data_IF_507565438634
#
_entry.id   IF_507565438634
#
_cell.length_a   1.000
_cell.length_b   1.000
_cell.length_c   1.000
_cell.angle_alpha   90.00
_cell.angle_beta   90.00
_cell.angle_gamma   90.00
#
_symmetry.space_group_name_H-M   'P 1'
#
loop_
_entity.id
_entity.type
_entity.pdbx_description
1 polymer ?
#
# COMPACT_ATOMS: atom_id res chain seq x y z
N UNK A 1 14.11 -16.45 -29.13
CA UNK A 1 13.70 -15.89 -29.60
C UNK A 1 12.49 -16.06 -28.27
N UNK A 2 13.47 -16.13 -26.91
CA UNK A 2 12.32 -15.95 -25.82
C UNK A 2 11.28 -14.50 -25.72
N UNK A 3 10.55 -14.77 -25.60
CA UNK A 3 9.31 -13.19 -25.03
C UNK A 3 9.44 -13.48 -23.76
N UNK A 4 10.26 -13.32 -22.74
CA UNK A 4 9.32 -13.24 -21.39
C UNK A 4 8.11 -11.85 -21.31
N UNK A 5 7.17 -11.88 -22.07
CA UNK A 5 5.97 -11.89 -21.72
C UNK A 5 5.30 -11.99 -20.53
N UNK A 6 5.34 -13.67 -19.65
CA UNK A 6 4.76 -14.31 -18.80
C UNK A 6 5.19 -14.53 -17.46
N UNK A 7 5.42 -13.25 -16.96
CA UNK A 7 5.57 -13.18 -15.10
C UNK A 7 3.86 -13.33 -14.89
N UNK A 8 3.73 -14.78 -14.86
CA UNK A 8 2.67 -15.82 -14.21
C UNK A 8 1.92 -14.81 -12.77
N UNK A 9 0.78 -14.44 -13.20
CA UNK A 9 -0.30 -14.23 -12.00
C UNK A 9 0.05 -14.51 -10.90
N UNK A 10 0.05 -16.13 -11.48
CA UNK A 10 -0.14 -16.94 -10.19
C UNK A 10 1.18 -16.82 -9.59
N UNK A 11 2.28 -16.80 -9.81
CA UNK A 11 3.87 -16.84 -8.92
C UNK A 11 3.86 -15.36 -8.53
N UNK A 12 3.08 -14.44 -9.16
CA UNK A 12 3.21 -13.01 -7.93
C UNK A 12 2.23 -13.28 -6.54
N UNK A 13 1.36 -13.90 -7.43
CA UNK A 13 0.24 -14.42 -6.35
C UNK A 13 0.36 -15.49 -5.52
N UNK A 14 0.89 -16.11 -5.90
CA UNK A 14 1.90 -17.38 -4.66
C UNK A 14 2.93 -16.51 -3.68
N UNK A 15 3.85 -14.98 -4.41
CA UNK A 15 4.65 -14.46 -3.55
C UNK A 15 4.09 -13.63 -2.02
N UNK A 16 2.54 -13.21 -2.67
CA UNK A 16 1.71 -12.95 -1.63
C UNK A 16 1.47 -13.59 -1.23
N UNK A 17 1.55 -15.00 -0.83
CA UNK A 17 0.66 -15.71 0.46
C UNK A 17 1.82 -15.94 1.19
N UNK A 18 2.96 -15.37 1.28
CA UNK A 18 3.80 -16.00 2.51
C UNK A 18 3.37 -15.23 3.94
N UNK A 19 2.15 -14.81 3.86
CA UNK A 19 1.16 -14.65 4.89
C UNK A 19 0.24 -15.92 4.88
N UNK A 20 0.68 -17.11 5.91
CA UNK A 20 0.13 -17.55 6.21
C UNK A 20 -0.87 -18.77 5.81
N UNK A 21 0.19 -19.48 4.69
CA UNK A 21 -0.29 -20.95 4.22
C UNK A 21 -0.75 -22.11 5.58
N UNK A 22 -1.95 -21.85 5.74
CA UNK A 22 -2.36 -22.50 6.68
C UNK A 22 -4.09 -22.69 7.18
N UNK A 23 -5.02 -22.88 5.94
CA UNK A 23 -6.44 -23.25 5.58
C UNK A 23 -6.81 -23.31 4.70
N UNK A 24 -7.61 -24.28 4.15
CA UNK A 24 -8.50 -23.98 2.90
C UNK A 24 -9.48 -23.12 2.49
N UNK A 25 -9.03 -22.06 2.25
CA UNK A 25 -10.38 -20.99 2.08
C UNK A 25 -9.90 -19.52 1.58
N UNK A 26 -9.50 -19.39 0.20
CA UNK A 26 -9.73 -18.43 -0.30
C UNK A 26 -10.58 -17.14 0.40
N UNK A 27 -10.06 -16.35 1.25
CA UNK A 27 -10.69 -15.70 1.82
C UNK A 27 -11.19 -14.68 0.96
N UNK A 28 -12.67 -13.86 0.85
CA UNK A 28 -12.64 -13.06 0.24
C UNK A 28 -12.33 -11.56 0.26
N UNK A 29 -11.72 -10.70 -0.59
CA UNK A 29 -10.88 -9.96 -0.36
C UNK A 29 -12.36 -8.99 0.07
N UNK A 30 -12.42 -8.60 0.78
CA UNK A 30 -12.83 -7.35 1.87
C UNK A 30 -12.55 -5.86 1.08
N UNK A 31 -12.85 -5.20 0.59
CA UNK A 31 -13.03 -3.65 0.06
C UNK A 31 -13.57 -2.79 0.91
N UNK A 32 -12.84 -1.75 1.30
CA UNK A 32 -13.07 -1.39 2.30
C UNK A 32 -12.65 0.50 1.53
N UNK A 33 -14.15 0.99 2.29
CA UNK A 33 -14.39 2.70 1.81
C UNK A 33 -13.43 3.26 1.61
N UNK A 34 -12.90 4.10 0.65
CA UNK A 34 -11.83 5.07 0.65
C UNK A 34 -12.35 6.10 0.56
N UNK A 35 -13.52 6.39 -0.13
CA UNK A 35 -15.22 7.30 0.12
C UNK A 35 -15.12 8.10 1.15
N UNK A 36 -15.65 6.92 2.49
CA UNK A 36 -15.62 7.68 3.17
C UNK A 36 -14.73 8.48 4.21
N UNK A 37 -13.24 7.79 3.69
CA UNK A 37 -12.29 8.79 4.42
C UNK A 37 -12.41 9.84 3.58
N UNK A 38 -12.45 10.17 2.36
CA UNK A 38 -12.54 11.04 2.17
C UNK A 38 -13.77 12.46 2.48
N UNK A 39 -14.47 11.83 2.76
CA UNK A 39 -15.81 12.86 3.10
C UNK A 39 -15.60 13.02 4.02
N UNK A 40 -15.97 12.10 5.25
CA UNK A 40 -16.31 11.93 6.62
C UNK A 40 -14.98 12.03 7.48
N UNK A 41 -13.56 12.12 7.06
CA UNK A 41 -12.49 12.14 8.25
C UNK A 41 -11.79 13.50 8.02
N UNK A 42 -11.14 14.51 9.53
CA UNK A 42 -10.79 15.11 9.40
C UNK A 42 -9.62 15.47 8.65
N UNK A 43 -9.82 15.29 7.30
CA UNK A 43 -8.77 15.35 6.21
C UNK A 43 -9.27 16.35 5.27
N UNK A 44 -8.50 16.82 4.45
CA UNK A 44 -9.06 17.85 3.31
C UNK A 44 -9.77 16.90 1.94
N UNK A 45 -10.29 16.12 1.98
CA UNK A 45 -10.90 15.24 1.08
C UNK A 45 -9.63 14.78 -0.40
N UNK A 46 -10.06 15.38 -0.99
CA UNK A 46 -9.04 15.40 -2.57
C UNK A 46 -7.83 16.31 -2.12
N UNK A 47 -8.21 17.14 -1.15
CA UNK A 47 -6.65 18.01 -1.34
C UNK A 47 -5.68 17.77 -0.41
N UNK A 48 -5.88 16.04 0.04
CA UNK A 48 -5.09 15.34 0.70
C UNK A 48 -5.17 15.52 2.22
N UNK A 49 -4.15 14.70 2.85
CA UNK A 49 -4.51 14.20 4.08
C UNK A 49 -3.45 13.33 4.75
N UNK A 50 -3.56 12.87 6.07
CA UNK A 50 -2.21 12.55 7.01
C UNK A 50 -2.41 11.33 7.58
N UNK A 51 -2.04 10.36 7.42
CA UNK A 51 -1.69 8.89 8.09
C UNK A 51 -2.10 9.14 9.48
N UNK A 52 -1.94 9.96 10.74
CA UNK A 52 -2.59 9.97 11.81
C UNK A 52 -3.98 10.55 12.10
N UNK A 53 -4.10 11.56 11.18
CA UNK A 53 -5.34 11.66 11.02
C UNK A 53 -6.42 10.78 10.71
N UNK A 54 -6.39 9.84 9.96
CA UNK A 54 -6.81 9.10 8.82
C UNK A 54 -7.36 7.79 9.74
N UNK A 55 -6.14 7.51 10.78
CA UNK A 55 -6.05 5.88 11.56
C UNK A 55 -6.84 6.21 13.07
N UNK A 56 -6.70 7.67 13.32
CA UNK A 56 -7.67 7.89 14.37
C UNK A 56 -8.92 8.09 14.06
N UNK A 57 -9.36 8.28 12.76
CA UNK A 57 -10.83 8.75 12.54
C UNK A 57 -11.19 7.13 12.65
N UNK A 58 -10.39 6.18 11.53
CA UNK A 58 -11.00 4.68 11.60
C UNK A 58 -11.34 4.34 13.11
N UNK A 59 -10.47 4.20 14.17
CA UNK A 59 -11.02 4.15 14.99
C UNK A 59 -12.00 4.57 15.60
N UNK A 60 -12.38 5.67 15.51
CA UNK A 60 -13.14 6.43 16.40
C UNK A 60 -15.01 6.11 15.31
N UNK A 61 -14.53 6.23 14.11
CA UNK A 61 -15.36 5.86 13.49
C UNK A 61 -16.29 3.85 13.77
N UNK A 62 -15.22 3.59 14.08
CA UNK A 62 -15.61 2.35 14.49
C UNK A 62 -15.54 1.22 13.42
N UNK A 63 -14.79 1.43 12.39
CA UNK A 63 -14.02 0.93 11.51
C UNK A 63 -14.58 1.78 10.03
N UNK A 64 -14.22 0.73 8.79
CA UNK A 64 -14.94 2.00 7.51
C UNK A 64 -15.98 1.12 6.97
N UNK A 65 -16.67 1.82 6.55
CA UNK A 65 -17.49 1.24 5.09
C UNK A 65 -16.88 -0.09 4.02
N UNK A 66 -17.96 -0.74 3.82
CA UNK A 66 -17.51 -1.83 2.76
C UNK A 66 -17.81 -0.86 1.49
N UNK A 67 -16.47 -0.80 0.57
CA UNK A 67 -16.75 -0.60 -1.25
C UNK A 67 -18.01 -0.17 -2.06
N UNK A 68 -18.56 -1.89 -1.37
CA UNK A 68 -19.71 -1.91 -2.21
C UNK A 68 -20.94 -1.40 -1.42
N UNK A 69 -21.08 -0.59 -0.08
CA UNK A 69 -21.75 -0.06 0.25
C UNK A 69 -21.57 1.87 0.67
N UNK A 70 -20.36 2.35 0.32
CA UNK A 70 -19.97 3.15 -0.23
C UNK A 70 -19.21 3.61 -1.12
N UNK A 71 -19.45 3.37 -2.49
CA UNK A 71 -18.49 3.61 -3.83
C UNK A 71 -17.22 4.65 -3.40
N UNK A 72 -16.25 4.16 -4.12
CA UNK A 72 -15.50 5.85 -4.65
C UNK A 72 -15.90 6.41 -6.18
N UNK A 73 -16.24 7.84 -5.73
CA UNK A 73 -16.11 8.33 -6.43
C UNK A 73 -15.38 9.25 -7.80
N UNK A 74 -14.25 9.50 -6.62
CA UNK A 74 -13.19 10.14 -7.21
C UNK A 74 -12.75 11.86 -6.82
N UNK A 75 -14.33 11.87 -5.88
CA UNK A 75 -14.52 13.66 -5.98
C UNK A 75 -14.90 13.86 -4.17
N UNK A 76 -14.61 14.55 -3.39
CA UNK A 76 -15.17 15.40 -2.18
C UNK A 76 -16.66 15.42 -2.12
N UNK A 77 -17.51 14.25 -1.50
CA UNK A 77 -18.67 14.95 -1.26
C UNK A 77 -19.09 15.25 0.13
N UNK A 78 -20.38 15.54 0.13
CA UNK A 78 -20.70 15.92 2.14
C UNK A 78 -20.64 14.16 2.64
N UNK A 79 -20.24 14.30 3.55
CA UNK A 79 -20.20 12.47 4.31
C UNK A 79 -21.66 12.38 4.81
N UNK A 80 -22.19 11.01 4.24
CA UNK A 80 -23.46 10.40 4.27
C UNK A 80 -22.99 8.99 4.95
N UNK A 81 -23.29 8.63 6.16
CA UNK A 81 -22.67 7.13 6.81
C UNK A 81 -24.25 6.38 7.05
N UNK A 82 -25.32 7.11 6.65
CA UNK A 82 -26.75 6.61 6.67
C UNK A 82 -27.24 5.27 6.15
N UNK A 83 -27.34 4.12 6.69
CA UNK A 83 -27.43 2.61 6.00
C UNK A 83 -26.53 2.13 5.62
N UNK A 84 -24.80 2.60 6.13
CA UNK A 84 -23.61 1.79 5.43
C UNK A 84 -23.31 0.91 6.21
N UNK A 85 -22.59 -0.05 5.38
CA UNK A 85 -22.44 -1.52 6.31
C UNK A 85 -20.53 -1.28 6.50
N UNK A 86 -20.01 -1.35 7.59
CA UNK A 86 -19.06 -1.01 8.25
C UNK A 86 -18.62 -2.35 8.39
N UNK A 87 -17.41 -2.69 7.63
CA UNK A 87 -16.33 -3.34 8.49
C UNK A 87 -15.55 -2.74 9.61
N UNK A 88 -15.77 -3.45 10.63
CA UNK A 88 -14.87 -3.25 12.01
C UNK A 88 -13.33 -3.36 11.76
N UNK A 89 -12.80 -2.06 12.79
CA UNK A 89 -11.32 -2.16 12.85
C UNK A 89 -11.15 -2.05 14.00
N UNK A 90 -10.82 -3.00 14.95
CA UNK A 90 -10.72 -2.92 16.58
C UNK A 90 -9.20 -1.89 17.28
N UNK A 91 -8.61 -1.63 16.14
CA UNK A 91 -7.43 -0.74 16.60
C UNK A 91 -6.57 -0.45 15.21
N UNK A 92 -5.67 0.40 15.64
CA UNK A 92 -4.22 0.79 15.04
C UNK A 92 -2.89 0.50 15.53
N UNK A 93 -1.72 0.16 14.97
CA UNK A 93 -0.59 0.71 15.55
C UNK A 93 0.19 1.59 14.66
N UNK A 94 1.73 1.49 15.07
CA UNK A 94 2.89 2.24 13.79
C UNK A 94 3.84 1.77 14.30
N UNK A 95 4.81 1.75 13.61
CA UNK A 95 6.64 1.06 13.58
C UNK A 95 7.29 2.62 13.57
N UNK A 96 8.55 2.20 14.34
CA UNK A 96 9.14 3.20 14.85
C UNK A 96 9.21 3.60 13.33
N UNK A 97 9.76 5.20 13.59
CA UNK A 97 10.76 5.94 12.08
C UNK A 97 11.81 5.28 11.57
N UNK A 98 11.94 4.83 10.55
CA UNK A 98 13.07 4.73 9.85
C UNK A 98 13.39 3.03 9.98
N UNK A 99 12.95 2.16 11.09
CA UNK A 99 13.12 0.93 11.31
C UNK A 99 12.33 -0.11 10.73
N UNK A 100 12.99 -0.33 9.23
CA UNK A 100 11.93 -1.39 8.42
C UNK A 100 12.38 -2.63 8.43
N UNK A 101 13.06 -3.38 9.57
CA UNK A 101 12.69 -4.29 10.41
C UNK A 101 11.51 -4.69 11.28
N UNK A 102 11.28 -3.48 12.19
CA UNK A 102 9.83 -3.57 12.42
C UNK A 102 8.50 -3.56 11.64
N UNK A 103 9.04 -2.59 10.24
CA UNK A 103 7.94 -2.96 9.31
C UNK A 103 7.63 -4.43 8.77
N UNK A 104 8.76 -4.92 8.33
CA UNK A 104 9.10 -6.70 7.98
C UNK A 104 8.07 -7.26 9.51
N UNK A 105 8.54 -7.03 10.54
CA UNK A 105 7.57 -7.76 11.55
C UNK A 105 6.24 -7.55 11.36
N UNK A 106 5.54 -6.33 11.51
CA UNK A 106 4.67 -5.73 11.52
C UNK A 106 3.86 -5.88 10.83
N UNK A 107 3.89 -6.19 9.63
CA UNK A 107 3.65 -6.91 7.95
C UNK A 107 3.36 -8.10 7.97
N UNK A 108 4.27 -9.04 8.81
CA UNK A 108 3.78 -10.06 8.65
C UNK A 108 2.58 -10.68 9.66
N UNK A 109 3.03 -9.75 10.71
CA UNK A 109 1.86 -9.93 12.23
C UNK A 109 0.15 -9.57 11.64
N UNK A 110 0.41 -8.33 11.11
CA UNK A 110 -0.78 -7.18 10.60
C UNK A 110 -1.86 -7.21 10.00
N UNK A 111 -0.37 -7.46 8.59
CA UNK A 111 -0.85 -7.45 6.78
C UNK A 111 -0.07 -6.70 6.40
N UNK A 112 -1.36 -5.67 5.63
CA UNK A 112 -0.41 -4.53 4.91
C UNK A 112 -0.19 -3.45 5.37
N UNK A 113 0.79 -2.48 5.66
CA UNK A 113 0.91 -1.40 5.90
C UNK A 113 0.69 -0.06 5.12
N UNK A 114 0.01 0.85 5.49
CA UNK A 114 -0.05 1.95 4.88
C UNK A 114 1.65 2.60 5.13
N UNK A 115 1.98 3.33 4.35
CA UNK A 115 3.11 3.66 4.71
C UNK A 115 3.33 5.16 3.58
N UNK A 116 4.10 6.00 3.41
CA UNK A 116 4.50 7.06 2.41
C UNK A 116 5.72 7.24 1.59
N UNK A 117 5.93 7.89 0.81
CA UNK A 117 7.27 7.83 -0.06
C UNK A 117 6.99 9.16 -0.62
N UNK A 118 8.64 9.65 -1.44
CA UNK A 118 8.38 10.66 -2.21
C UNK A 118 8.36 10.12 -3.71
N UNK A 119 7.47 10.60 -4.21
CA UNK A 119 7.55 10.45 -5.54
C UNK A 119 8.72 11.05 -6.99
N UNK A 120 9.47 10.33 -7.11
CA UNK A 120 10.65 10.87 -8.12
C UNK A 120 10.08 10.84 -9.53
N UNK A 121 10.34 11.32 -10.49
CA UNK A 121 10.20 10.73 -12.13
C UNK A 121 10.19 9.51 -12.74
N UNK A 122 11.06 8.79 -11.75
CA UNK A 122 11.08 7.17 -11.50
C UNK A 122 9.94 6.37 -11.63
N UNK A 123 8.86 7.21 -10.64
CA UNK A 123 7.65 6.65 -10.42
C UNK A 123 6.73 6.84 -11.56
N UNK A 124 6.63 7.78 -11.84
CA UNK A 124 5.93 7.81 -13.33
C UNK A 124 6.04 7.25 -14.55
N UNK A 125 7.48 6.76 -14.30
CA UNK A 125 7.76 5.87 -16.10
C UNK A 125 8.04 4.33 -15.50
N UNK A 126 7.46 4.11 -14.63
CA UNK A 126 7.97 2.60 -13.56
C UNK A 126 6.73 1.62 -14.04
N UNK A 127 7.71 0.66 -15.08
CA UNK A 127 6.77 -0.34 -16.06
C UNK A 127 7.42 -1.10 -16.70
N UNK A 128 6.95 -2.24 -16.77
CA UNK A 128 8.13 -3.36 -17.81
C UNK A 128 8.48 -3.03 -18.82
N UNK A 129 7.89 -1.84 -19.94
CA UNK A 129 8.58 -1.11 -21.02
C UNK A 129 9.74 -0.54 -20.71
N UNK A 130 9.99 0.42 -19.79
CA UNK A 130 10.28 1.13 -19.01
C UNK A 130 11.99 0.96 -19.03
N UNK A 131 11.78 -0.14 -17.97
CA UNK A 131 12.27 -0.89 -17.31
C UNK A 131 13.37 -1.96 -17.53
N UNK A 132 13.12 -2.62 -19.18
CA UNK A 132 13.26 -3.39 -19.85
C UNK A 132 14.86 -3.60 -19.83
N UNK A 133 15.33 -4.60 -19.51
CA UNK A 133 16.96 -4.32 -19.41
C UNK A 133 17.39 -3.66 -18.26
N UNK A 134 16.70 -3.48 -17.44
CA UNK A 134 17.50 -2.76 -15.84
C UNK A 134 16.63 -3.54 -14.87
N UNK A 135 17.03 -3.56 -13.43
CA UNK A 135 16.08 -3.80 -12.23
C UNK A 135 14.85 -3.36 -12.15
N UNK A 136 14.01 -4.16 -12.19
CA UNK A 136 12.40 -3.59 -11.75
C UNK A 136 12.41 -3.20 -10.35
N UNK A 137 13.57 -2.75 -9.83
CA UNK A 137 13.41 -2.22 -8.20
C UNK A 137 13.68 -0.88 -8.11
N UNK A 138 13.09 0.06 -7.69
CA UNK A 138 13.20 1.28 -7.83
C UNK A 138 14.40 1.75 -6.44
N UNK A 139 15.49 1.73 -6.90
CA UNK A 139 16.55 2.60 -5.76
C UNK A 139 17.91 3.41 -6.72
N UNK A 140 17.20 5.12 -5.91
CA UNK A 140 17.59 6.09 -6.17
C UNK A 140 18.54 6.31 -5.34
N UNK A 141 19.81 6.61 -5.66
CA UNK A 141 20.91 7.01 -4.69
C UNK A 141 20.88 8.59 -3.80
N UNK A 142 19.69 9.17 -4.19
CA UNK A 142 19.18 10.46 -3.35
C UNK A 142 17.92 10.79 -3.27
N UNK A 143 16.90 9.73 -2.95
CA UNK A 143 16.00 10.17 -2.91
C UNK A 143 15.38 10.82 -1.94
N UNK A 144 14.68 12.22 -1.71
CA UNK A 144 14.40 12.67 -1.02
C UNK A 144 13.71 12.30 0.12
N UNK A 145 13.32 12.13 1.07
CA UNK A 145 12.70 11.78 2.36
C UNK A 145 11.06 12.15 2.79
N UNK A 146 10.87 13.24 2.43
CA UNK A 146 10.09 14.29 2.61
C UNK A 146 8.75 13.37 1.94
N UNK A 147 7.57 13.15 2.55
CA UNK A 147 6.79 12.42 2.10
C UNK A 147 5.52 13.44 1.56
N UNK A 148 5.28 12.49 -0.09
CA UNK A 148 4.10 13.72 -0.61
C UNK A 148 2.96 12.45 -1.23
N UNK A 149 2.68 11.25 -1.23
CA UNK A 149 2.72 10.14 -1.54
C UNK A 149 2.31 8.81 -0.86
N UNK A 150 1.07 8.79 -0.43
CA UNK A 150 0.55 7.67 0.18
C UNK A 150 0.16 6.50 -0.69
N UNK A 151 0.94 5.09 -0.16
CA UNK A 151 0.89 4.01 -0.89
C UNK A 151 0.86 2.70 0.50
N UNK A 152 0.43 1.15 0.03
CA UNK A 152 0.80 0.03 0.85
C UNK A 152 1.53 -0.73 0.28
N UNK A 153 2.01 -1.44 1.55
CA UNK A 153 3.37 -2.25 1.52
C UNK A 153 2.60 -3.83 1.81
N UNK A 154 2.79 -4.59 0.84
CA UNK A 154 1.79 -5.76 1.02
C UNK A 154 2.78 -7.45 0.82
N UNK A 155 3.78 -6.79 0.49
CA UNK A 155 5.30 -8.13 0.78
C UNK A 155 6.71 -7.19 0.67
N UNK A 156 7.41 -8.25 0.82
CA UNK A 156 9.02 -8.20 0.25
C UNK A 156 9.76 -9.20 0.04
N UNK A 157 10.45 -8.99 -0.69
CA UNK A 157 11.00 -10.55 -1.23
C UNK A 157 13.01 -9.77 -1.55
N UNK A 158 13.51 -10.65 -1.92
CA UNK A 158 14.57 -9.79 -2.26
C UNK A 158 14.95 -10.72 -4.00
N UNK A 159 15.25 -9.93 -4.99
CA UNK A 159 15.66 -10.83 -6.20
C UNK A 159 17.17 -10.07 -7.07
N UNK A 160 17.77 -11.09 -7.28
CA UNK A 160 19.27 -11.12 -7.61
C UNK A 160 19.99 -10.47 -6.81
N UNK A 161 20.08 -10.63 -5.15
CA UNK A 161 20.87 -10.34 -4.21
C UNK A 161 20.18 -8.78 -3.75
N UNK A 162 19.16 -8.58 -4.50
CA UNK A 162 18.76 -7.14 -3.98
C UNK A 162 17.29 -7.02 -3.20
N UNK A 163 17.28 -6.48 -1.76
CA UNK A 163 16.36 -6.79 -1.31
C UNK A 163 14.86 -5.51 -2.20
N UNK A 164 13.44 -5.95 -1.54
CA UNK A 164 12.87 -4.99 -1.97
C UNK A 164 11.57 -5.05 -0.92
N UNK A 165 10.91 -3.87 -1.05
CA UNK A 165 9.35 -4.14 -0.55
C UNK A 165 8.43 -3.91 -2.03
N UNK A 166 7.49 -5.33 -1.86
CA UNK A 166 6.43 -5.20 -2.74
C UNK A 166 5.03 -4.02 -2.60
N UNK A 167 4.67 -3.11 -3.33
CA UNK A 167 4.05 -2.11 -2.77
C UNK A 167 2.89 -1.80 -3.51
N UNK A 168 1.94 -1.43 -3.42
CA UNK A 168 0.57 -1.11 -3.71
C UNK A 168 0.33 0.49 -4.21
N UNK A 169 0.15 0.28 -5.36
CA UNK A 169 0.08 2.07 -5.64
C UNK A 169 -1.52 2.26 -5.76
N UNK A 170 -2.29 3.19 -6.48
CA UNK A 170 -3.35 4.16 -6.12
C UNK A 170 -3.69 4.73 -8.00
N UNK A 171 -2.57 4.44 -8.62
CA UNK A 171 -2.69 4.62 -9.94
C UNK A 171 -3.44 4.25 -11.49
N UNK A 172 -4.42 3.16 -10.90
CA UNK A 172 -4.76 2.19 -11.46
C UNK A 172 -4.05 0.83 -11.89
N UNK A 173 -4.63 -0.15 -12.49
CA UNK A 173 -3.91 -1.61 -12.77
C UNK A 173 -2.86 -1.63 -14.11
N UNK A 174 -3.30 -0.61 -14.92
CA UNK A 174 -2.09 -0.40 -16.17
C UNK A 174 -1.15 0.56 -15.69
N UNK A 175 -1.37 0.93 -14.39
CA UNK A 175 0.92 1.47 -14.46
C UNK A 175 1.47 0.26 -13.76
N UNK A 176 2.74 0.41 -13.90
CA UNK A 176 3.57 -0.31 -13.37
C UNK A 176 3.66 -2.13 -13.56
N UNK A 177 3.32 -2.43 -12.18
CA UNK A 177 3.31 -4.60 -11.98
C UNK A 177 1.90 -4.44 -12.41
N UNK A 178 0.94 -4.54 -12.22
CA UNK A 178 -0.15 -4.56 -12.46
C UNK A 178 -1.02 -3.56 -11.17
N UNK A 179 -0.26 -2.51 -11.41
CA UNK A 179 -0.70 -1.56 -10.09
C UNK A 179 0.05 -1.46 -8.96
N UNK A 180 1.19 -2.29 -9.17
CA UNK A 180 2.31 -2.40 -7.74
C UNK A 180 3.64 -2.33 -8.61
N UNK A 181 4.26 -2.18 -7.89
CA UNK A 181 5.94 -1.46 -7.86
C UNK A 181 6.90 -2.36 -6.86
N UNK A 182 8.11 -2.36 -6.94
CA UNK A 182 9.25 -3.23 -6.15
C UNK A 182 10.16 -1.35 -5.98
N UNK A 183 10.31 -1.29 -4.55
CA UNK A 183 11.40 -0.13 -4.32
C UNK A 183 12.34 -1.04 -2.74
N UNK A 184 13.62 -0.45 -3.46
CA UNK A 184 14.70 -1.37 -2.68
C UNK A 184 14.14 -1.34 -1.34
N UNK A 185 14.86 -2.41 -0.27
CA UNK A 185 14.41 -2.20 0.98
C UNK A 185 15.92 -2.34 1.55
N UNK A 186 16.31 -1.99 2.91
CA UNK A 186 17.41 -2.30 3.79
C UNK A 186 18.35 -0.94 2.91
N UNK A 187 17.88 -0.08 2.44
CA UNK A 187 18.86 1.22 2.05
C UNK A 187 18.48 2.60 2.65
N UNK A 188 18.61 2.75 3.75
CA UNK A 188 18.24 3.58 4.42
C UNK A 188 16.86 4.40 4.22
N UNK A 189 15.92 3.67 4.07
CA UNK A 189 14.50 4.10 4.16
C UNK A 189 14.66 4.52 2.71
N UNK A 190 14.26 3.66 1.49
CA UNK A 190 14.39 4.38 0.38
C UNK A 190 13.05 5.31 -0.27
N UNK A 191 13.33 6.73 -0.70
CA UNK A 191 12.36 7.63 -0.65
C UNK A 191 11.36 7.86 0.77
N UNK A 192 12.12 7.72 1.46
CA UNK A 192 11.22 7.71 2.81
C UNK A 192 10.39 6.66 3.45
N UNK A 193 10.34 5.57 2.50
CA UNK A 193 9.51 4.40 2.57
C UNK A 193 8.72 3.61 4.32
N UNK A 194 10.56 4.23 4.94
CA UNK A 194 9.97 3.52 6.01
C UNK A 194 9.68 4.90 7.61
N UNK A 195 9.97 6.31 6.64
CA UNK A 195 9.51 7.36 8.05
C UNK A 195 7.70 7.26 8.39
N UNK A 196 7.02 6.49 7.91
CA UNK A 196 5.36 6.23 8.20
C UNK A 196 5.11 4.84 7.93
N UNK A 197 5.07 3.83 9.05
CA UNK A 197 4.60 2.97 9.17
C UNK A 197 3.42 2.44 9.98
N UNK A 198 1.74 2.78 9.41
CA UNK A 198 0.69 2.38 10.11
C UNK A 198 0.37 0.80 9.76
N UNK A 199 -0.53 0.53 10.45
CA UNK A 199 -1.24 -0.94 10.24
C UNK A 199 -2.32 -0.97 11.05
N UNK A 200 -3.75 -2.10 10.66
CA UNK A 200 -4.95 -2.05 11.43
C UNK A 200 -4.66 -2.99 11.97
N UNK A 201 -5.54 -3.03 13.16
CA UNK A 201 -5.57 -4.34 14.00
C UNK A 201 -7.00 -4.84 13.87
N UNK A 202 -7.57 -5.88 13.55
CA UNK A 202 -8.89 -6.47 12.87
C UNK A 202 -9.22 -7.32 14.13
#
# INVERSE_FOLDING_TARGET
MNRFGDMDLSEFRKKMTGLNSGGNGFGTRIQLSQQQIVDCSPNNGCSGGFFGATFRYIKQSGGLAYETSYPYVGTQQSCSLESVEIGSIQGYGTTPNGNEEEMKRALSTYGPLAVGVYVTSDFQFYGPSQRAGTSDIIDIASCPKTIDHAIAIVGYGTENGQDYWLVRNSWGADWGLNGYFKIARNKDSMCGIATYGYYTQV
#
